data_IF_683071527844
#
_entry.id   IF_683071527844
#
_cell.length_a   1.000
_cell.length_b   1.000
_cell.length_c   1.000
_cell.angle_alpha   90.00
_cell.angle_beta   90.00
_cell.angle_gamma   90.00
#
_symmetry.space_group_name_H-M   'P 1'
#
loop_
_entity.id
_entity.type
_entity.pdbx_description
1 polymer ?
#
# COMPACT_ATOMS: atom_id res chain seq x y z
N UNK A 1 30.77 14.38 16.28
CA UNK A 1 29.52 15.52 16.13
C UNK A 1 28.54 14.04 16.11
N UNK A 2 27.53 13.50 16.71
CA UNK A 2 26.45 12.49 16.62
C UNK A 2 25.25 12.62 16.17
N UNK A 3 24.62 13.18 15.05
CA UNK A 3 23.34 13.11 15.37
C UNK A 3 22.69 12.01 14.74
N UNK A 4 21.63 12.25 16.00
CA UNK A 4 20.49 10.69 16.25
C UNK A 4 19.58 11.36 15.24
N UNK A 5 19.41 10.23 13.75
CA UNK A 5 17.99 10.61 13.41
C UNK A 5 17.24 9.72 14.09
N UNK A 6 16.45 10.84 15.06
CA UNK A 6 15.47 10.40 15.82
C UNK A 6 14.11 10.06 14.74
N UNK A 7 13.72 9.07 14.06
CA UNK A 7 13.00 8.88 13.32
C UNK A 7 11.56 8.84 14.27
N UNK A 8 10.64 9.25 14.20
CA UNK A 8 9.57 9.28 15.07
C UNK A 8 8.90 7.60 15.26
N UNK A 9 9.55 7.20 15.95
CA UNK A 9 8.99 5.83 16.39
C UNK A 9 7.15 5.92 16.96
N UNK A 10 6.49 6.82 16.15
CA UNK A 10 5.09 6.54 16.48
C UNK A 10 4.05 5.46 15.93
N UNK A 11 4.05 4.58 16.47
CA UNK A 11 2.57 3.90 16.19
C UNK A 11 3.10 1.95 16.55
N UNK A 12 4.30 1.28 16.99
CA UNK A 12 3.96 0.43 17.37
C UNK A 12 3.33 -0.37 18.40
N UNK A 13 3.09 0.59 18.97
CA UNK A 13 2.07 0.25 20.47
C UNK A 13 0.23 0.16 20.12
N UNK A 14 -0.02 0.38 18.85
CA UNK A 14 -1.65 -0.28 18.24
C UNK A 14 -1.45 -0.69 17.49
N UNK A 15 -0.38 -1.62 16.28
CA UNK A 15 -0.97 -2.74 16.21
C UNK A 15 -0.87 -4.10 17.07
N UNK A 16 -1.79 -5.04 16.80
CA UNK A 16 -2.00 -6.12 17.73
C UNK A 16 -0.91 -6.84 17.69
N UNK A 17 -0.84 -7.55 18.73
CA UNK A 17 0.64 -8.57 18.09
C UNK A 17 0.57 -9.77 17.64
N UNK A 18 -0.90 -10.05 17.27
CA UNK A 18 -0.87 -11.10 15.99
C UNK A 18 -0.33 -10.99 14.33
N UNK A 19 0.21 -9.09 14.02
CA UNK A 19 0.18 -8.83 12.90
C UNK A 19 1.63 -9.07 12.85
N UNK A 20 2.55 -7.85 14.38
CA UNK A 20 3.43 -8.48 14.64
C UNK A 20 4.10 -9.94 14.30
N UNK A 21 3.57 -10.45 14.95
CA UNK A 21 3.73 -12.36 14.73
C UNK A 21 4.35 -12.80 13.65
N UNK A 22 3.16 -12.30 12.54
CA UNK A 22 3.66 -12.60 11.05
C UNK A 22 4.22 -11.79 10.30
N UNK A 23 4.24 -10.62 10.89
CA UNK A 23 5.20 -9.98 9.75
C UNK A 23 6.62 -10.60 10.52
N UNK A 24 7.07 -10.60 11.70
CA UNK A 24 8.41 -11.89 11.93
C UNK A 24 8.21 -13.30 11.25
N UNK A 25 7.11 -14.07 11.26
CA UNK A 25 6.93 -15.44 10.12
C UNK A 25 7.47 -14.90 8.95
N UNK A 26 7.21 -13.85 8.39
CA UNK A 26 7.40 -13.53 6.90
C UNK A 26 8.90 -12.97 6.56
N UNK A 27 9.59 -13.41 7.57
CA UNK A 27 10.80 -12.79 8.00
C UNK A 27 11.54 -11.33 7.73
N UNK A 28 10.45 -10.42 8.23
CA UNK A 28 10.63 -8.98 8.12
C UNK A 28 10.30 -8.70 10.09
N UNK A 29 10.94 -7.39 10.26
CA UNK A 29 10.67 -6.78 11.40
C UNK A 29 10.33 -5.17 11.49
N UNK A 30 10.35 -5.05 10.36
CA UNK A 30 9.90 -3.62 10.42
C UNK A 30 8.32 -2.77 9.85
N UNK A 31 8.13 -2.65 10.79
CA UNK A 31 6.23 -2.30 10.64
C UNK A 31 5.71 -0.81 10.89
N UNK A 32 5.40 -0.38 9.45
CA UNK A 32 4.98 1.35 9.24
C UNK A 32 3.71 1.54 9.20
N UNK A 33 3.66 2.09 9.56
CA UNK A 33 1.97 2.82 8.91
C UNK A 33 2.40 3.98 8.20
N UNK A 34 1.85 3.48 6.86
CA UNK A 34 2.50 4.84 6.00
C UNK A 34 0.98 5.45 5.43
N UNK A 35 -0.32 4.93 5.15
CA UNK A 35 -1.62 5.50 4.73
C UNK A 35 -2.37 4.99 5.69
N UNK A 36 -3.62 6.07 5.69
CA UNK A 36 -5.19 5.73 6.04
C UNK A 36 -5.71 6.80 5.17
N UNK A 37 -6.23 5.79 4.70
CA UNK A 37 -7.79 6.48 3.38
C UNK A 37 -8.81 6.06 3.67
N UNK A 38 -9.90 6.79 3.12
CA UNK A 38 -11.19 6.85 3.58
C UNK A 38 -11.97 6.12 1.63
N UNK A 39 -12.49 4.69 1.82
CA UNK A 39 -13.22 4.70 0.61
C UNK A 39 -14.14 5.51 -0.08
N UNK A 40 -13.53 5.87 -1.56
CA UNK A 40 -14.41 6.37 -2.27
C UNK A 40 -15.32 5.45 -3.08
N UNK A 41 -16.49 5.57 -3.59
CA UNK A 41 -17.57 5.73 -4.60
C UNK A 41 -16.89 4.77 -5.80
N UNK A 42 -15.58 5.39 -6.15
CA UNK A 42 -14.85 5.22 -7.50
C UNK A 42 -13.87 3.93 -7.07
N UNK A 43 -13.56 4.04 -5.58
CA UNK A 43 -12.78 2.67 -5.86
C UNK A 43 -13.33 1.78 -5.32
N UNK A 44 -14.84 1.79 -5.40
CA UNK A 44 -15.61 0.09 -5.84
C UNK A 44 -16.53 0.00 -6.70
N UNK A 45 -15.82 0.92 -7.78
CA UNK A 45 -16.30 0.68 -9.14
C UNK A 45 -15.94 -0.45 -9.82
N UNK A 46 -16.40 -1.14 -9.99
CA UNK A 46 -15.50 -2.72 -11.07
C UNK A 46 -15.04 -2.70 -11.80
N UNK A 47 -15.25 -1.65 -12.86
CA UNK A 47 -14.93 -1.22 -13.73
C UNK A 47 -13.13 -0.45 -13.57
N UNK A 48 -12.78 0.20 -12.30
CA UNK A 48 -11.64 0.67 -12.16
C UNK A 48 -10.88 -0.42 -11.41
N UNK A 49 -11.01 -1.15 -10.76
CA UNK A 49 -10.20 -2.80 -9.85
C UNK A 49 -8.99 -1.87 -9.38
N UNK A 50 -9.05 -0.88 -8.56
CA UNK A 50 -7.72 -0.12 -8.42
C UNK A 50 -8.71 0.65 -6.90
N UNK A 51 -7.08 0.81 -6.20
CA UNK A 51 -7.74 1.91 -4.76
C UNK A 51 -5.14 2.85 -5.44
N UNK A 52 -6.36 3.65 -5.53
CA UNK A 52 -5.01 4.78 -5.50
C UNK A 52 -4.66 5.37 -4.11
N UNK A 53 -3.52 5.67 -3.43
CA UNK A 53 -2.88 6.24 -2.29
C UNK A 53 -1.69 7.30 -3.00
N UNK A 54 -2.32 8.21 -2.72
CA UNK A 54 -2.26 9.59 -3.54
C UNK A 54 -0.40 10.00 -2.41
N UNK A 55 0.56 10.11 -3.04
CA UNK A 55 1.74 10.41 -2.64
C UNK A 55 1.75 11.53 -1.54
N UNK A 56 1.07 12.37 -1.76
CA UNK A 56 0.84 13.54 -0.49
C UNK A 56 -0.10 13.07 0.85
N UNK A 57 -0.55 11.84 0.94
CA UNK A 57 -1.33 10.78 1.85
C UNK A 57 0.12 10.00 2.13
N UNK A 58 1.05 9.72 1.86
CA UNK A 58 2.10 8.87 2.54
C UNK A 58 2.58 9.42 3.25
N UNK A 59 2.85 8.70 4.74
CA UNK A 59 3.28 9.18 6.17
C UNK A 59 4.58 8.56 6.05
N UNK A 60 4.98 7.68 5.34
CA UNK A 60 6.63 7.20 5.64
C UNK A 60 7.07 6.54 4.57
N UNK A 61 8.88 6.01 4.35
CA UNK A 61 8.76 6.03 3.61
C UNK A 61 8.57 3.85 3.28
N UNK A 62 8.28 3.53 2.00
CA UNK A 62 7.86 2.08 2.71
C UNK A 62 7.99 1.07 1.08
N UNK A 63 8.98 2.13 0.43
CA UNK A 63 10.15 1.37 -0.84
C UNK A 63 11.42 1.65 -0.38
N UNK A 64 12.31 0.45 -1.08
CA UNK A 64 13.51 0.58 -1.17
C UNK A 64 13.81 1.65 -2.86
N UNK A 65 14.87 2.28 -2.98
CA UNK A 65 15.10 2.90 -4.12
C UNK A 65 15.02 1.86 -5.85
N UNK A 66 15.52 0.51 -4.95
CA UNK A 66 15.41 0.19 -6.22
C UNK A 66 13.87 -0.54 -7.07
N UNK A 67 13.07 -0.19 -5.90
CA UNK A 67 11.80 -0.77 -6.12
C UNK A 67 11.18 0.58 -6.34
N UNK A 68 11.28 1.91 -6.05
CA UNK A 68 11.12 3.16 -6.66
C UNK A 68 11.55 3.24 -8.20
N UNK A 69 12.75 2.90 -8.35
CA UNK A 69 13.15 2.72 -9.66
C UNK A 69 12.39 1.86 -10.90
N UNK A 70 12.07 0.75 -9.98
CA UNK A 70 11.17 -0.50 -10.93
C UNK A 70 9.92 0.18 -11.30
N UNK A 71 9.02 0.88 -10.79
CA UNK A 71 7.74 1.49 -10.72
C UNK A 71 7.82 2.20 -11.76
N UNK A 72 8.85 3.10 -12.73
CA UNK A 72 9.07 4.13 -13.45
C UNK A 72 9.10 3.39 -14.66
N UNK A 73 10.05 1.89 -14.97
CA UNK A 73 9.95 1.08 -16.01
C UNK A 73 8.47 1.27 -17.02
N UNK A 74 8.87 1.26 -18.12
CA UNK A 74 7.89 0.74 -19.44
C UNK A 74 8.36 -0.23 -20.05
N UNK A 75 7.12 -1.32 -20.54
CA UNK A 75 7.36 -2.01 -21.39
C UNK A 75 6.06 -1.47 -22.03
N UNK A 76 6.40 -0.91 -23.75
CA UNK A 76 5.66 -0.65 -24.50
C UNK A 76 5.09 0.82 -23.81
N UNK A 77 3.84 0.61 -24.04
CA UNK A 77 2.79 1.65 -23.34
C UNK A 77 2.19 1.52 -21.63
N UNK A 78 2.88 0.40 -20.87
CA UNK A 78 2.26 0.01 -20.05
C UNK A 78 3.58 -0.07 -19.02
N UNK A 79 2.75 0.67 -17.79
CA UNK A 79 4.06 0.75 -16.59
C UNK A 79 4.30 -0.97 -15.86
N UNK A 80 5.32 -0.96 -15.90
CA UNK A 80 5.86 -2.19 -14.91
C UNK A 80 5.61 -1.86 -13.71
N UNK A 81 5.11 -3.02 -12.82
CA UNK A 81 4.44 -2.94 -11.28
C UNK A 81 5.10 -3.61 -10.56
N UNK A 82 5.11 -4.21 -9.04
CA UNK A 82 5.86 -4.94 -8.12
C UNK A 82 4.40 -5.10 -7.77
N UNK A 83 4.75 -7.00 -7.65
CA UNK A 83 4.16 -7.86 -7.00
C UNK A 83 4.20 -7.44 -5.40
N UNK A 84 2.98 -7.46 -4.97
CA UNK A 84 3.06 -7.49 -3.44
C UNK A 84 1.30 -8.35 -2.87
N UNK A 85 1.52 -8.22 -1.45
CA UNK A 85 0.96 -9.24 -0.61
C UNK A 85 0.04 -8.07 0.52
N UNK A 86 -1.60 -7.99 -0.12
CA UNK A 86 -2.28 -7.49 1.24
C UNK A 86 -2.43 -8.25 2.12
N UNK A 87 -2.35 -8.13 2.89
CA UNK A 87 -3.35 -9.59 4.04
C UNK A 87 -4.08 -8.34 4.91
N UNK A 88 -5.32 -9.15 4.74
CA UNK A 88 -6.44 -8.72 5.97
C UNK A 88 -6.69 -8.50 7.26
N UNK A 89 -7.66 -7.85 7.64
CA UNK A 89 -7.42 -7.81 9.19
C UNK A 89 -7.51 -9.07 10.34
N UNK A 90 -7.73 -10.25 9.75
CA UNK A 90 -8.13 -11.60 10.28
C UNK A 90 -6.70 -12.05 9.79
N UNK A 91 -5.89 -11.88 8.92
CA UNK A 91 -4.64 -12.59 8.69
C UNK A 91 -4.86 -13.65 7.81
N UNK A 92 -6.18 -13.93 7.32
CA UNK A 92 -6.44 -15.25 6.53
C UNK A 92 -5.24 -15.64 5.68
N UNK A 93 -5.43 -15.70 4.36
CA UNK A 93 -4.32 -15.33 3.16
C UNK A 93 -4.21 -14.16 2.49
N UNK A 94 -2.64 -13.75 2.11
CA UNK A 94 -2.29 -12.86 1.41
C UNK A 94 -2.63 -12.96 0.07
N UNK A 95 -3.59 -11.13 -0.23
CA UNK A 95 -4.10 -11.36 -1.57
C UNK A 95 -2.95 -10.53 -2.53
N UNK A 96 -2.50 -10.85 -3.24
CA UNK A 96 -1.83 -11.07 -4.29
C UNK A 96 -2.01 -9.52 -5.22
N UNK A 97 -1.80 -8.54 -5.08
CA UNK A 97 -1.95 -7.41 -6.02
C UNK A 97 -0.96 -6.52 -6.51
N UNK A 98 -1.11 -5.92 -7.50
CA UNK A 98 0.18 -5.68 -8.36
C UNK A 98 0.23 -4.07 -8.00
N UNK A 99 1.41 -3.65 -7.36
CA UNK A 99 1.99 -1.76 -6.98
C UNK A 99 2.41 -1.25 -8.73
N UNK A 100 1.64 -0.17 -8.51
CA UNK A 100 2.24 0.82 -9.88
C UNK A 100 2.16 2.38 -9.76
N UNK A 101 3.52 2.93 -9.51
CA UNK A 101 3.52 4.40 -9.31
C UNK A 101 2.77 5.18 -10.92
N UNK A 102 1.88 6.22 -10.51
CA UNK A 102 1.15 7.05 -11.85
C UNK A 102 1.44 8.42 -11.35
N UNK A 103 2.10 8.36 -12.30
CA UNK A 103 2.36 10.57 -12.29
C UNK A 103 1.65 11.13 -13.22
N UNK A 104 0.78 12.45 -12.79
CA UNK A 104 0.01 13.11 -13.50
C UNK A 104 0.71 14.26 -13.51
N UNK A 105 0.15 15.37 -14.99
CA UNK A 105 0.54 16.72 -15.70
C UNK A 105 0.94 17.38 -14.97
N UNK A 106 0.12 17.21 -13.40
CA UNK A 106 0.13 18.53 -12.61
C UNK A 106 1.67 18.05 -11.64
N UNK A 107 2.50 17.41 -11.99
CA UNK A 107 3.25 17.09 -11.19
C UNK A 107 3.57 16.18 -9.67
N UNK A 108 1.72 16.06 -8.97
CA UNK A 108 1.22 14.82 -8.80
C UNK A 108 1.81 13.44 -8.69
N UNK A 109 1.70 12.69 -8.23
CA UNK A 109 1.51 10.79 -8.10
C UNK A 109 0.82 10.24 -7.60
N UNK A 110 0.26 9.16 -7.49
CA UNK A 110 -0.27 8.06 -6.78
C UNK A 110 0.35 6.99 -7.00
N UNK A 111 0.30 5.69 -6.05
CA UNK A 111 0.75 4.64 -5.97
C UNK A 111 -0.53 4.07 -6.24
N UNK A 112 -0.96 2.99 -7.30
CA UNK A 112 -1.97 2.16 -7.18
C UNK A 112 -2.10 0.76 -6.97
N UNK A 113 -2.74 -0.26 -6.05
CA UNK A 113 -3.28 -1.02 -5.91
C UNK A 113 -4.17 -1.59 -6.93
N UNK A 114 -3.44 -2.51 -8.26
CA UNK A 114 -4.70 -3.04 -9.05
C UNK A 114 -4.82 -4.58 -9.13
N UNK A 115 -5.47 -4.55 -10.24
CA UNK A 115 -5.09 -6.56 -10.71
C UNK A 115 -6.42 -6.79 -9.25
N UNK A 116 -5.96 -7.15 -8.72
CA UNK A 116 -7.23 -8.38 -7.45
C UNK A 116 -8.03 -7.02 -6.54
N UNK A 117 -7.74 -5.88 -6.60
CA UNK A 117 -8.57 -5.04 -6.08
C UNK A 117 -10.02 -5.12 -5.83
N UNK A 118 -10.61 -5.81 -6.67
CA UNK A 118 -12.24 -5.86 -6.59
C UNK A 118 -12.26 -7.68 -5.65
N UNK A 119 -11.65 -8.00 -5.85
CA UNK A 119 -11.34 -9.17 -4.69
C UNK A 119 -11.47 -8.88 -3.55
N UNK A 120 -10.61 -7.89 -3.49
CA UNK A 120 -10.41 -7.60 -1.75
C UNK A 120 -11.72 -6.81 -1.19
N UNK A 121 -12.27 -5.58 -2.38
CA UNK A 121 -13.35 -5.28 -2.12
C UNK A 121 -14.47 -5.79 -1.83
N UNK A 122 -14.85 -7.34 -1.90
CA UNK A 122 -15.69 -8.20 -1.91
C UNK A 122 -15.28 -9.14 -0.78
N UNK A 123 -14.22 -9.22 -0.72
CA UNK A 123 -13.62 -10.60 0.34
C UNK A 123 -14.13 -10.00 1.82
N UNK A 124 -13.84 -8.57 2.13
CA UNK A 124 -13.97 -7.98 3.07
C UNK A 124 -15.42 -6.56 3.12
N UNK A 125 -15.78 -7.15 2.18
CA UNK A 125 -17.37 -6.11 2.26
C UNK A 125 -17.15 -4.35 2.37
N UNK A 126 -16.03 -4.18 1.51
CA UNK A 126 -15.37 -2.74 1.67
C UNK A 126 -17.41 -1.85 1.05
N UNK A 127 -16.78 -0.73 1.51
CA UNK A 127 -18.14 0.33 1.83
C UNK A 127 -17.73 1.41 1.52
N UNK A 128 -18.63 2.54 0.96
CA UNK A 128 -18.21 3.89 0.67
C UNK A 128 -17.82 4.52 2.39
N UNK A 129 -17.23 5.77 2.42
CA UNK A 129 -16.79 6.03 3.76
C UNK A 129 -16.57 5.47 5.21
N UNK A 130 -15.82 3.64 4.84
CA UNK A 130 -15.23 3.00 5.59
C UNK A 130 -13.59 4.06 5.44
N UNK A 131 -12.81 3.81 6.51
CA UNK A 131 -11.38 4.19 6.68
C UNK A 131 -10.34 2.79 6.30
N UNK A 132 -9.86 2.95 5.86
CA UNK A 132 -8.57 1.51 5.01
C UNK A 132 -6.96 1.92 5.32
#
# INVERSE_FOLDING_TARGET
MTTKQQGLNLQTTHLPKKFLDHIKALGDSDAKFFIEKKITKTNLKQRNSRMPMPSSMIHSEFLTKDEKGSLTIKKGKHLLGIDVLLWDPFLNQGTKLCLKKWDYNNNSSSYMLIENWNYVVDKNGLRADLMV
#
